data_IF_108149307925
#
_entry.id   IF_108149307925
#
_cell.length_a   1.000
_cell.length_b   1.000
_cell.length_c   1.000
_cell.angle_alpha   90.00
_cell.angle_beta   90.00
_cell.angle_gamma   90.00
#
_symmetry.space_group_name_H-M   'P 1'
#
loop_
_entity.id
_entity.type
_entity.pdbx_description
1 polymer ?
#
# COMPACT_ATOMS: atom_id res chain seq x y z
N UNK A 1 -8.80 17.92 21.72
CA UNK A 1 -7.38 17.27 21.11
C UNK A 1 -7.59 15.79 21.30
N UNK A 2 -7.20 15.27 20.04
CA UNK A 2 -7.67 13.38 19.68
C UNK A 2 -6.49 12.88 20.66
N UNK A 3 -7.19 11.99 21.39
CA UNK A 3 -6.48 11.17 22.06
C UNK A 3 -5.63 10.06 21.24
N UNK A 4 -4.56 9.39 21.77
CA UNK A 4 -3.76 8.63 20.76
C UNK A 4 -4.52 7.18 20.17
N UNK A 5 -5.85 6.78 20.37
CA UNK A 5 -6.24 6.27 19.40
C UNK A 5 -7.01 6.78 18.39
N UNK A 6 -7.92 7.86 18.67
CA UNK A 6 -8.23 8.78 17.16
C UNK A 6 -7.33 9.09 16.30
N UNK A 7 -6.44 9.57 16.50
CA UNK A 7 -4.91 9.45 15.70
C UNK A 7 -4.51 8.25 15.22
N UNK A 8 -4.59 6.87 15.84
CA UNK A 8 -4.39 5.70 15.39
C UNK A 8 -5.22 5.43 14.25
N UNK A 9 -6.14 5.84 14.55
CA UNK A 9 -7.62 5.45 13.60
C UNK A 9 -7.31 6.38 12.33
N UNK A 10 -7.01 7.70 13.00
CA UNK A 10 -6.71 8.27 11.07
C UNK A 10 -6.14 7.57 10.71
N UNK A 11 -4.75 7.23 10.95
CA UNK A 11 -3.34 6.84 10.23
C UNK A 11 -3.99 5.37 9.72
N UNK A 12 -4.52 4.74 10.41
CA UNK A 12 -5.13 3.42 9.59
C UNK A 12 -6.24 3.40 8.68
N UNK A 13 -7.34 4.52 8.56
CA UNK A 13 -8.14 5.07 7.91
C UNK A 13 -7.45 5.61 6.47
N UNK A 14 -6.37 6.76 6.76
CA UNK A 14 -5.70 6.93 5.60
C UNK A 14 -5.04 5.79 4.89
N UNK A 15 -4.46 4.90 5.09
CA UNK A 15 -3.58 3.66 4.57
C UNK A 15 -5.13 3.25 3.85
N UNK A 16 -5.92 2.62 4.82
CA UNK A 16 -7.02 2.09 3.96
C UNK A 16 -7.76 2.70 2.55
N UNK A 17 -7.69 3.94 2.92
CA UNK A 17 -8.41 4.59 1.43
C UNK A 17 -7.13 5.14 0.51
N UNK A 18 -5.87 4.80 0.97
CA UNK A 18 -5.12 4.82 0.01
C UNK A 18 -4.96 3.18 -0.74
N UNK A 19 -4.92 2.65 0.19
CA UNK A 19 -5.09 1.27 -0.18
C UNK A 19 -6.55 0.47 -1.47
N UNK A 20 -7.22 1.10 -0.74
CA UNK A 20 -8.55 1.33 -2.05
C UNK A 20 -8.51 1.92 -3.28
N UNK A 21 -7.69 2.80 -3.38
CA UNK A 21 -7.79 3.82 -4.66
C UNK A 21 -6.83 3.29 -5.71
N UNK A 22 -5.47 2.75 -5.01
CA UNK A 22 -4.45 1.92 -5.47
C UNK A 22 -4.55 0.71 -5.72
N UNK A 23 -5.98 -0.02 -5.28
CA UNK A 23 -6.21 -1.24 -5.90
C UNK A 23 -7.79 -1.11 -7.13
N UNK A 24 -7.86 0.39 -7.44
CA UNK A 24 -8.69 0.20 -8.71
C UNK A 24 -7.89 0.75 -9.35
N UNK A 25 -6.45 1.21 -9.19
CA UNK A 25 -5.78 1.65 -10.44
C UNK A 25 -5.13 0.11 -10.79
N UNK A 26 -4.63 -0.46 -9.78
CA UNK A 26 -3.78 -1.90 -10.37
C UNK A 26 -5.18 -3.00 -10.59
N UNK A 27 -6.30 -2.84 -10.63
CA UNK A 27 -7.37 -3.67 -10.95
C UNK A 27 -7.38 -3.16 -12.77
N UNK A 28 -7.17 -2.32 -12.96
CA UNK A 28 -7.00 -1.47 -14.29
C UNK A 28 -5.98 -1.88 -14.93
N UNK A 29 -4.91 -2.69 -14.72
CA UNK A 29 -4.00 -2.88 -14.84
C UNK A 29 -3.70 -4.31 -15.42
N UNK A 30 -4.41 -5.55 -13.90
CA UNK A 30 -4.34 -6.49 -13.97
C UNK A 30 -5.29 -7.06 -13.45
N UNK A 31 -6.30 -7.09 -14.06
CA UNK A 31 -8.21 -7.83 -13.19
C UNK A 31 -7.38 -9.55 -12.94
N UNK A 32 -6.56 -10.06 -13.25
CA UNK A 32 -6.19 -11.44 -13.11
C UNK A 32 -5.53 -11.68 -11.68
N UNK A 33 -4.44 -10.02 -11.28
CA UNK A 33 -4.14 -10.11 -10.31
C UNK A 33 -4.91 -10.00 -8.97
N UNK A 34 -6.10 -9.64 -9.04
CA UNK A 34 -7.29 -9.77 -8.05
C UNK A 34 -8.15 -11.08 -8.44
N UNK A 35 -8.21 -11.27 -9.43
CA UNK A 35 -9.41 -12.68 -9.43
C UNK A 35 -8.55 -14.13 -9.22
N UNK A 36 -7.39 -14.28 -9.67
CA UNK A 36 -6.50 -15.25 -9.42
C UNK A 36 -5.76 -15.49 -7.69
N UNK A 37 -5.53 -14.49 -7.00
CA UNK A 37 -4.48 -13.77 -6.00
C UNK A 37 -5.39 -13.45 -4.93
N UNK A 38 -5.64 -12.14 -5.24
CA UNK A 38 -5.97 -11.04 -3.99
C UNK A 38 -7.49 -11.35 -3.71
N UNK A 39 -8.74 -11.90 -4.72
CA UNK A 39 -9.94 -12.19 -3.79
C UNK A 39 -10.15 -13.51 -3.42
N UNK A 40 -8.92 -15.04 -3.54
CA UNK A 40 -9.29 -15.69 -2.91
C UNK A 40 -8.67 -15.50 -1.52
N UNK A 41 -7.60 -14.93 -1.45
CA UNK A 41 -6.63 -14.71 -0.38
C UNK A 41 -7.75 -13.57 0.83
N UNK A 42 -8.63 -12.94 0.09
CA UNK A 42 -9.55 -12.18 1.25
C UNK A 42 -10.41 -12.40 1.13
N UNK A 43 -10.97 -13.86 1.02
CA UNK A 43 -11.99 -14.39 1.13
C UNK A 43 -13.54 -13.80 -0.19
N UNK A 44 -13.14 -13.26 -1.05
CA UNK A 44 -14.37 -12.32 -1.63
C UNK A 44 -14.38 -13.11 -2.89
N UNK A 45 -15.27 -14.12 -2.68
CA UNK A 45 -15.40 -14.80 -4.01
C UNK A 45 -16.71 -14.83 -4.40
N UNK A 46 -17.66 -14.26 -3.55
CA UNK A 46 -18.91 -13.82 -4.36
C UNK A 46 -18.59 -12.86 -5.54
N UNK A 47 -19.22 -13.54 -6.75
CA UNK A 47 -19.12 -12.59 -8.22
C UNK A 47 -20.73 -12.11 -8.36
N UNK A 48 -21.65 -11.84 -7.56
CA UNK A 48 -22.25 -10.99 -7.67
C UNK A 48 -22.18 -9.48 -7.17
N UNK A 49 -21.57 -9.57 -6.51
CA UNK A 49 -20.52 -7.82 -6.54
C UNK A 49 -19.19 -7.58 -7.51
N UNK A 50 -20.11 -6.67 -7.76
CA UNK A 50 -18.99 -6.24 -8.77
C UNK A 50 -17.09 -5.71 -8.99
N UNK A 51 -16.41 -6.87 -9.73
CA UNK A 51 -14.96 -6.71 -9.02
C UNK A 51 -14.16 -5.63 -9.01
N UNK A 52 -14.29 -4.48 -9.27
CA UNK A 52 -14.02 -2.83 -8.70
C UNK A 52 -14.27 -2.80 -6.98
N UNK A 53 -15.79 -3.17 -7.10
CA UNK A 53 -15.97 -3.12 -5.87
C UNK A 53 -15.30 -4.03 -4.48
N UNK A 54 -14.73 -5.25 -5.18
CA UNK A 54 -14.41 -6.65 -4.02
C UNK A 54 -12.82 -5.72 -4.12
N UNK A 55 -12.29 -5.07 -5.27
CA UNK A 55 -10.92 -4.68 -5.55
C UNK A 55 -10.74 -3.60 -4.28
N UNK A 56 -11.59 -2.61 -4.14
CA UNK A 56 -11.62 -1.15 -3.28
C UNK A 56 -11.38 -2.46 -1.54
N UNK A 57 -12.27 -3.58 -1.87
CA UNK A 57 -12.39 -4.15 -0.39
C UNK A 57 -11.15 -4.90 0.19
N UNK A 58 -10.31 -5.46 -0.86
CA UNK A 58 -8.89 -5.78 -0.80
C UNK A 58 -8.33 -4.43 -0.38
N UNK A 59 -8.14 -3.31 -0.92
CA UNK A 59 -7.40 -2.25 -0.57
C UNK A 59 -7.65 -1.47 0.68
N UNK A 60 -9.03 -1.48 1.15
CA UNK A 60 -9.25 -1.48 2.90
C UNK A 60 -8.61 -2.08 3.42
N UNK A 61 -8.94 -3.34 3.42
CA UNK A 61 -8.75 -4.35 4.47
C UNK A 61 -6.96 -4.62 4.21
N UNK A 62 -6.27 -4.63 2.88
CA UNK A 62 -4.92 -5.20 3.62
C UNK A 62 -4.29 -3.44 3.79
N UNK A 63 -4.53 -2.17 3.28
CA UNK A 63 -4.21 -0.88 3.93
C UNK A 63 -4.48 -0.75 5.37
N UNK A 64 -5.35 -1.02 5.92
CA UNK A 64 -5.72 -1.06 6.94
C UNK A 64 -5.08 -1.69 8.14
N UNK A 65 -4.31 -2.90 7.43
CA UNK A 65 -3.51 -4.08 8.14
C UNK A 65 -2.19 -3.67 8.15
N UNK A 66 -2.00 -2.78 7.04
CA UNK A 66 -0.78 -2.06 6.94
C UNK A 66 -0.63 -0.52 7.56
N UNK A 67 -1.58 -0.09 7.43
CA UNK A 67 -1.67 0.90 8.29
C UNK A 67 -1.30 1.04 9.94
N UNK A 68 -1.74 0.06 10.58
CA UNK A 68 -1.65 0.03 12.42
C UNK A 68 -0.89 -0.55 12.52
N UNK A 69 0.38 -0.70 12.21
CA UNK A 69 1.86 -0.88 12.58
C UNK A 69 2.78 0.26 12.59
N UNK A 70 2.54 0.80 11.10
CA UNK A 70 2.82 1.93 10.47
C UNK A 70 2.59 3.18 11.52
N UNK A 71 1.78 3.78 11.55
CA UNK A 71 0.85 3.95 12.29
C UNK A 71 1.36 4.15 14.16
N UNK A 72 1.52 2.90 14.79
CA UNK A 72 1.91 2.64 16.10
C UNK A 72 3.10 3.21 15.71
N UNK A 73 4.43 2.98 15.01
CA UNK A 73 5.90 3.51 14.97
C UNK A 73 5.72 4.79 14.65
N UNK A 74 4.65 5.44 13.86
CA UNK A 74 4.72 7.17 14.02
C UNK A 74 4.16 7.85 15.07
N UNK A 75 3.16 6.94 16.03
CA UNK A 75 2.63 7.54 17.35
C UNK A 75 4.06 7.65 18.02
N UNK A 76 4.29 6.57 18.31
CA UNK A 76 5.77 6.15 18.93
C UNK A 76 7.33 7.29 18.87
N UNK A 77 7.41 7.55 16.91
CA UNK A 77 8.12 8.63 17.02
C UNK A 77 7.66 9.93 17.32
N UNK A 78 6.55 10.09 17.42
CA UNK A 78 5.96 11.24 18.05
C UNK A 78 6.18 11.68 19.43
N UNK A 79 5.75 11.06 20.14
CA UNK A 79 5.77 10.92 21.64
C UNK A 79 7.08 11.67 22.02
N UNK A 80 6.71 12.65 22.78
CA UNK A 80 7.73 13.57 23.42
C UNK A 80 8.07 14.70 22.76
N UNK A 81 8.02 14.95 21.60
CA UNK A 81 7.95 15.77 20.30
C UNK A 81 7.46 17.19 20.70
N UNK A 82 8.12 18.41 20.41
CA UNK A 82 7.19 19.40 20.63
C UNK A 82 6.67 19.02 18.95
N UNK A 83 4.96 19.66 18.91
CA UNK A 83 4.37 19.91 17.82
C UNK A 83 4.29 18.60 17.31
N UNK A 84 4.16 17.53 18.17
CA UNK A 84 3.77 15.70 17.93
C UNK A 84 2.66 15.89 16.70
N UNK A 85 1.94 16.65 17.14
CA UNK A 85 0.69 16.01 15.78
C UNK A 85 1.81 16.40 13.95
N UNK A 86 2.26 18.24 14.28
CA UNK A 86 2.72 18.22 12.95
C UNK A 86 3.40 17.11 12.44
N UNK A 87 4.64 16.52 13.80
CA UNK A 87 5.76 15.59 13.55
C UNK A 87 4.98 14.56 12.49
N UNK A 88 4.28 14.36 13.11
CA UNK A 88 3.14 12.92 12.74
C UNK A 88 2.84 13.04 11.56
N UNK A 89 1.52 13.82 11.16
CA UNK A 89 1.20 14.35 9.63
C UNK A 89 2.37 14.45 8.54
N UNK A 90 3.55 15.01 8.89
CA UNK A 90 4.82 14.93 8.31
C UNK A 90 5.54 13.78 7.94
N UNK A 91 5.10 13.10 8.81
CA UNK A 91 5.72 10.91 8.95
C UNK A 91 5.00 10.43 7.77
N UNK A 92 3.08 10.38 8.17
CA UNK A 92 1.94 9.96 7.18
C UNK A 92 2.64 10.92 5.81
N UNK A 93 2.55 11.55 5.53
CA UNK A 93 3.13 12.08 3.99
C UNK A 93 4.45 11.58 3.85
N UNK A 94 5.06 11.39 4.38
CA UNK A 94 6.55 10.46 4.05
C UNK A 94 6.31 9.46 3.68
N UNK A 95 5.52 8.99 4.12
CA UNK A 95 5.00 7.24 4.86
C UNK A 95 4.33 7.22 3.18
N UNK A 96 3.31 7.76 2.87
CA UNK A 96 2.35 7.75 1.74
C UNK A 96 3.40 8.27 0.27
N UNK A 97 3.83 8.88 0.08
CA UNK A 97 4.80 9.57 -0.56
C UNK A 97 5.83 8.58 -1.09
N UNK A 98 6.24 7.52 -0.23
CA UNK A 98 7.23 6.68 -0.16
C UNK A 98 6.65 5.91 -0.65
N UNK A 99 5.32 5.38 -0.41
CA UNK A 99 4.33 4.00 -0.98
C UNK A 99 3.82 4.43 -2.34
N UNK A 100 3.46 5.77 -2.85
CA UNK A 100 2.87 6.24 -3.68
C UNK A 100 4.33 6.32 -4.92
N UNK A 101 5.13 6.77 -4.75
CA UNK A 101 6.73 6.90 -5.33
C UNK A 101 7.59 5.52 -5.45
N UNK A 102 7.50 4.87 -4.64
CA UNK A 102 7.77 2.89 -5.10
C UNK A 102 6.85 2.15 -5.50
N UNK A 103 5.54 2.92 -5.82
CA UNK A 103 4.57 1.76 -6.47
C UNK A 103 4.77 2.02 -7.60
N UNK A 104 4.97 3.65 -8.41
CA UNK A 104 4.94 3.60 -9.60
C UNK A 104 6.41 3.24 -10.25
N UNK A 105 7.46 3.40 -8.99
CA UNK A 105 9.00 2.76 -9.46
C UNK A 105 8.64 1.02 -9.77
N UNK A 106 8.35 0.49 -8.83
CA UNK A 106 7.46 -0.53 -9.18
C UNK A 106 6.97 -1.60 -10.53
N UNK A 107 5.67 -0.37 -10.78
CA UNK A 107 5.48 -0.12 -12.26
C UNK A 107 6.56 -0.10 -13.31
N UNK A 108 7.02 0.53 -13.18
CA UNK A 108 8.17 1.55 -14.49
C UNK A 108 9.11 -0.27 -14.10
N UNK A 109 9.51 -0.99 -13.24
CA UNK A 109 10.24 -2.00 -13.43
C UNK A 109 9.48 -3.16 -13.81
N UNK A 110 8.86 -3.36 -13.47
CA UNK A 110 7.54 -4.36 -13.94
C UNK A 110 7.28 -4.41 -15.28
N UNK A 111 7.38 -3.18 -16.18
CA UNK A 111 7.12 -2.99 -17.72
C UNK A 111 8.39 -3.50 -18.03
N UNK A 112 9.62 -2.59 -17.42
CA UNK A 112 10.98 -3.38 -18.10
C UNK A 112 10.91 -4.77 -18.02
N UNK A 113 10.94 -5.32 -16.75
CA UNK A 113 11.30 -6.76 -16.52
C UNK A 113 10.23 -7.89 -17.80
N UNK A 114 8.57 -7.65 -17.73
CA UNK A 114 7.77 -8.31 -19.29
C UNK A 114 8.57 -8.17 -20.14
N UNK A 115 8.91 -6.35 -20.48
CA UNK A 115 9.50 -6.50 -22.16
C UNK A 115 10.69 -7.64 -22.46
N UNK A 116 11.71 -7.69 -21.13
CA UNK A 116 12.90 -8.48 -20.77
C UNK A 116 13.06 -9.93 -20.77
N UNK A 117 11.52 -10.29 -20.80
CA UNK A 117 10.98 -11.81 -21.14
C UNK A 117 10.97 -12.17 -19.54
N UNK A 118 9.95 -11.80 -18.64
CA UNK A 118 10.21 -12.18 -17.41
C UNK A 118 9.68 -13.51 -17.17
N UNK A 119 10.43 -14.31 -16.39
CA UNK A 119 10.31 -15.96 -16.04
C UNK A 119 9.03 -15.89 -15.02
N UNK A 120 9.00 -14.85 -14.09
CA UNK A 120 8.18 -15.01 -12.85
C UNK A 120 6.84 -15.80 -13.00
N UNK A 121 6.99 -17.30 -12.44
CA UNK A 121 5.69 -18.09 -12.49
C UNK A 121 4.65 -17.30 -11.75
N UNK A 122 3.40 -17.70 -12.37
CA UNK A 122 1.91 -16.85 -12.24
C UNK A 122 1.00 -17.94 -11.66
N UNK A 123 -0.07 -17.77 -10.93
CA UNK A 123 -1.05 -18.28 -11.44
C UNK A 123 -1.44 -19.34 -11.83
N UNK A 124 -1.96 -20.66 -12.80
CA UNK A 124 -2.54 -21.06 -13.33
C UNK A 124 -4.02 -20.30 -13.94
N UNK A 125 -4.65 -19.90 -13.40
CA UNK A 125 -5.65 -19.53 -14.09
C UNK A 125 -5.72 -17.86 -14.27
N UNK A 126 -4.46 -17.01 -14.45
CA UNK A 126 -3.74 -15.96 -14.88
C UNK A 126 -4.23 -16.36 -16.69
N UNK A 127 -4.63 -15.47 -17.38
CA UNK A 127 -4.65 -15.56 -18.99
C UNK A 127 -3.81 -13.94 -19.03
N UNK A 128 -3.91 -12.87 -18.54
CA UNK A 128 -3.00 -12.15 -19.24
C UNK A 128 -1.81 -11.96 -17.90
N UNK A 129 -0.45 -12.61 -18.12
CA UNK A 129 0.33 -12.41 -16.82
C UNK A 129 1.03 -10.93 -17.44
N UNK A 130 1.25 -10.32 -18.31
CA UNK A 130 2.05 -9.07 -18.19
C UNK A 130 1.07 -8.32 -17.33
N UNK A 131 -0.61 -8.09 -17.30
CA UNK A 131 -1.25 -7.04 -16.50
C UNK A 131 -0.93 -7.76 -14.93
N UNK A 132 -1.11 -8.89 -14.52
CA UNK A 132 -0.69 -9.39 -13.51
C UNK A 132 0.78 -9.27 -12.81
N UNK A 133 1.81 -9.05 -13.60
CA UNK A 133 3.25 -9.05 -13.10
C UNK A 133 3.21 -7.30 -12.95
N UNK A 134 2.55 -6.62 -13.61
CA UNK A 134 2.77 -4.80 -13.37
C UNK A 134 1.58 -4.84 -11.98
N UNK A 135 1.21 -5.12 -11.40
CA UNK A 135 0.24 -4.99 -10.82
C UNK A 135 0.69 -5.34 -9.57
N UNK A 136 1.24 -6.94 -9.56
CA UNK A 136 2.06 -7.18 -8.56
C UNK A 136 3.81 -6.82 -8.22
N UNK A 137 4.36 -6.23 -9.10
CA UNK A 137 4.99 -5.23 -8.86
C UNK A 137 5.11 -3.59 -8.22
N UNK A 138 3.93 -3.08 -8.54
CA UNK A 138 3.48 -1.84 -8.04
C UNK A 138 2.96 -2.11 -6.63
N UNK A 139 2.05 -3.28 -6.53
CA UNK A 139 1.91 -3.61 -5.02
C UNK A 139 3.09 -3.59 -4.54
N UNK A 140 4.47 -4.51 -4.28
CA UNK A 140 5.35 -4.63 -4.01
C UNK A 140 6.06 -3.37 -3.49
N UNK A 141 6.52 -2.80 -4.34
CA UNK A 141 6.50 -1.37 -4.78
C UNK A 141 6.27 -0.64 -3.49
N UNK A 142 4.80 -0.44 -3.66
CA UNK A 142 4.29 0.33 -2.42
C UNK A 142 4.58 -0.14 -1.07
N UNK A 143 4.57 -1.13 -0.93
CA UNK A 143 4.70 -1.74 0.68
C UNK A 143 6.08 -1.49 1.25
N UNK A 144 7.15 -1.62 -0.10
CA UNK A 144 8.52 -0.90 0.20
C UNK A 144 8.53 -0.08 0.04
N UNK A 145 8.22 1.10 -0.22
CA UNK A 145 7.82 2.12 -0.26
C UNK A 145 7.09 3.18 1.08
N UNK A 146 6.41 2.53 1.41
CA UNK A 146 5.75 2.98 2.93
C UNK A 146 6.80 3.03 3.90
N UNK A 147 6.85 1.86 4.09
CA UNK A 147 8.54 1.21 4.69
C UNK A 147 9.68 2.19 5.01
N UNK A 148 10.13 2.45 3.91
CA UNK A 148 11.06 3.49 3.47
C UNK A 148 10.59 4.56 3.59
N UNK A 149 9.36 5.15 3.58
CA UNK A 149 9.11 6.34 3.75
C UNK A 149 9.55 6.84 5.23
N UNK A 150 8.67 5.69 6.37
CA UNK A 150 8.67 5.72 7.67
C UNK A 150 10.44 6.00 7.92
N UNK A 151 11.12 5.01 7.17
CA UNK A 151 13.21 5.09 7.97
C UNK A 151 13.62 6.08 7.26
N UNK A 152 13.31 6.56 6.27
CA UNK A 152 14.08 8.04 6.06
C UNK A 152 12.99 9.35 6.43
N UNK A 153 12.21 8.88 7.14
CA UNK A 153 11.52 10.26 7.77
C UNK A 153 12.24 9.94 9.22
N UNK A 154 12.32 9.10 10.11
CA UNK A 154 12.73 8.82 11.02
C UNK A 154 14.43 8.67 10.96
N UNK A 155 14.76 8.60 10.39
CA UNK A 155 16.34 8.92 10.26
C UNK A 155 16.72 10.62 9.98
N UNK A 156 16.08 10.84 9.25
CA UNK A 156 16.51 12.57 9.06
C UNK A 156 15.94 13.21 10.38
N UNK A 157 14.91 12.41 10.95
CA UNK A 157 14.08 13.69 12.33
C UNK A 157 14.94 12.77 13.58
N UNK A 158 16.16 12.48 13.50
CA UNK A 158 16.46 11.14 15.15
C UNK A 158 17.27 11.96 15.88
N UNK A 159 17.83 13.35 14.95
CA UNK A 159 18.48 14.33 15.57
C UNK A 159 18.23 16.05 16.49
N UNK A 160 16.43 15.90 16.31
CA UNK A 160 15.48 16.77 16.45
C UNK A 160 14.85 16.77 17.50
N UNK A 161 15.64 15.98 18.56
CA UNK A 161 14.99 15.44 19.84
C UNK A 161 15.04 16.98 20.88
#
# INVERSE_FOLDING_TARGET
MASGLGRLLALIALAALYGALHDQVSYGLGPDYFTCLKFPQFGLLDTALAPRWRAARVGLQAGAVAGLPLGLALLWLARGRPAGDRYLWRGSAAVLLGALGCALLGLGLGWLAVELGSVLRVPACVQDRGGFLLAAWMHAGSYLGALLGLLVFAWRNRRRR
#
